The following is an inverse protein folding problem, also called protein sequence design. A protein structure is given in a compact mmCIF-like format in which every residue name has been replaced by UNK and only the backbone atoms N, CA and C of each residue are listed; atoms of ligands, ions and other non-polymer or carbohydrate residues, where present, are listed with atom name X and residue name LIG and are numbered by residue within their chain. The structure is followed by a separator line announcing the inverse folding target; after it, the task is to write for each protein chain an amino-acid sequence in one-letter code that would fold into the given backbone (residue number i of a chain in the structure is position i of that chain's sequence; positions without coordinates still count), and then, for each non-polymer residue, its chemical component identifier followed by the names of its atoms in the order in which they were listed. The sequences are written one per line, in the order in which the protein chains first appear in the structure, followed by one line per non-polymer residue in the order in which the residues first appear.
data_IF_877595241754
#
_entry.id   IF_877595241754
#
_cell.length_a   1.000
_cell.length_b   1.000
_cell.length_c   1.000
_cell.angle_alpha   90.00
_cell.angle_beta   90.00
_cell.angle_gamma   90.00
#
_symmetry.space_group_name_H-M   'P 1'
#
loop_
_entity.id
_entity.type
_entity.pdbx_description
1 polymer ?
#
# COMPACT_ATOMS: atom_id res chain seq x y z
N UNK A 1 19.58 21.56 2.36
CA UNK A 1 19.67 21.21 1.23
C UNK A 1 18.51 20.21 0.65
N UNK A 2 17.88 20.85 0.22
CA UNK A 2 16.52 20.17 -0.71
C UNK A 2 17.00 19.20 -1.46
N UNK A 3 16.97 17.74 -1.45
CA UNK A 3 17.36 16.76 -2.13
C UNK A 3 15.90 16.45 -3.57
N UNK A 4 16.12 17.21 -4.60
CA UNK A 4 15.53 16.47 -5.48
C UNK A 4 15.03 15.49 -5.81
N UNK A 5 13.76 15.18 -5.73
CA UNK A 5 12.99 13.51 -5.81
C UNK A 5 14.08 13.04 -7.46
N UNK A 6 14.73 11.75 -7.19
CA UNK A 6 15.36 11.02 -8.27
C UNK A 6 14.18 10.40 -8.93
N UNK A 7 13.20 10.19 -8.78
CA UNK A 7 12.08 9.29 -9.97
C UNK A 7 12.09 9.77 -11.18
N UNK A 8 12.70 8.90 -12.50
CA UNK A 8 12.67 9.54 -12.90
C UNK A 8 11.03 9.42 -13.84
N UNK A 9 10.19 10.11 -14.95
CA UNK A 9 8.91 10.47 -14.66
C UNK A 9 7.96 9.49 -15.55
N UNK A 10 9.03 8.30 -16.45
CA UNK A 10 8.89 7.20 -17.44
C UNK A 10 7.91 5.64 -16.61
N UNK A 11 8.71 6.47 -15.01
CA UNK A 11 7.91 4.94 -13.99
C UNK A 11 6.68 5.55 -13.75
N UNK A 12 6.10 6.51 -13.71
CA UNK A 12 4.91 7.15 -12.83
C UNK A 12 3.91 7.03 -13.93
N UNK A 13 4.17 7.31 -15.35
CA UNK A 13 3.15 7.37 -16.21
C UNK A 13 2.43 5.61 -16.21
N UNK A 14 1.01 5.95 -15.66
CA UNK A 14 0.02 4.45 -15.95
C UNK A 14 0.36 3.62 -15.14
N UNK A 15 1.06 3.49 -13.83
CA UNK A 15 1.62 2.50 -13.19
C UNK A 15 0.35 1.81 -11.88
N UNK A 16 -1.06 2.46 -12.16
CA UNK A 16 -1.57 1.44 -11.27
C UNK A 16 -1.83 -0.17 -12.03
N UNK A 17 -1.26 -0.89 -12.05
CA UNK A 17 -0.84 -1.87 -12.69
C UNK A 17 -0.62 -2.96 -11.67
N UNK A 18 -2.00 -3.74 -11.75
CA UNK A 18 -1.85 -5.65 -11.31
C UNK A 18 -1.87 -6.27 -12.15
N UNK A 19 -0.78 -7.01 -11.91
CA UNK A 19 -0.85 -8.36 -12.67
C UNK A 19 -1.36 -9.75 -12.32
N UNK A 20 -1.95 -10.35 -13.22
CA UNK A 20 -3.20 -11.84 -12.85
C UNK A 20 -1.98 -12.57 -12.56
N UNK A 21 -2.30 -13.69 -12.64
CA UNK A 21 -1.78 -15.24 -11.82
C UNK A 21 -0.66 -15.48 -13.39
N UNK A 22 -1.08 -15.06 -14.91
CA UNK A 22 -0.44 -15.33 -15.71
C UNK A 22 0.56 -14.37 -15.79
N UNK A 23 0.52 -13.55 -15.35
CA UNK A 23 1.82 -11.83 -15.33
C UNK A 23 1.22 -11.33 -16.11
N UNK A 24 0.01 -11.02 -16.87
CA UNK A 24 -0.44 -10.09 -17.76
C UNK A 24 -1.18 -8.71 -17.05
N UNK A 25 -0.36 -7.61 -17.09
CA UNK A 25 -0.63 -6.30 -17.19
C UNK A 25 -2.37 -5.79 -17.08
N UNK A 26 -2.92 -5.30 -16.03
CA UNK A 26 -3.93 -4.87 -15.88
C UNK A 26 -3.86 -3.52 -15.43
N UNK A 27 -4.10 -2.51 -16.32
CA UNK A 27 -3.83 -0.66 -15.93
C UNK A 27 -5.82 -0.73 -15.18
N UNK A 28 -5.50 -0.19 -13.68
CA UNK A 28 -6.47 0.40 -13.35
C UNK A 28 -7.50 1.05 -14.01
N UNK A 29 -6.69 2.37 -14.51
CA UNK A 29 -7.20 3.28 -15.33
C UNK A 29 -7.28 2.52 -16.93
N UNK A 30 -8.62 3.06 -17.41
CA UNK A 30 -8.99 2.45 -19.06
C UNK A 30 -7.96 3.14 -19.86
N UNK A 31 -7.28 3.19 -21.09
CA UNK A 31 -6.40 3.72 -21.54
C UNK A 31 -6.74 5.64 -22.38
N UNK A 32 -8.01 5.33 -21.80
CA UNK A 32 -8.91 7.02 -22.21
C UNK A 32 -8.96 7.69 -21.23
N UNK A 33 -8.35 7.43 -20.17
CA UNK A 33 -8.23 8.19 -18.89
C UNK A 33 -7.11 9.29 -18.84
N UNK A 34 -7.39 10.07 -18.41
CA UNK A 34 -6.51 11.29 -18.22
C UNK A 34 -5.30 10.49 -17.30
N UNK A 35 -4.18 10.93 -17.57
CA UNK A 35 -3.13 10.41 -16.17
C UNK A 35 -2.98 10.86 -14.97
N UNK A 36 -2.97 10.19 -13.89
CA UNK A 36 -3.03 10.03 -13.26
C UNK A 36 -1.45 10.61 -12.56
N UNK A 37 -1.41 12.07 -12.01
CA UNK A 37 -0.02 12.02 -11.99
C UNK A 37 0.79 12.70 -10.52
N UNK A 38 1.31 11.90 -9.44
CA UNK A 38 1.88 11.94 -8.67
C UNK A 38 2.74 13.44 -8.34
N UNK A 39 3.64 14.15 -9.48
CA UNK A 39 3.97 15.02 -9.20
C UNK A 39 3.49 16.11 -9.29
N UNK A 40 2.50 16.10 -10.32
CA UNK A 40 1.30 17.16 -10.58
C UNK A 40 0.81 17.59 -9.07
N UNK A 41 0.45 16.68 -8.27
CA UNK A 41 -0.63 16.62 -7.01
C UNK A 41 0.22 17.22 -6.11
N UNK A 42 1.60 16.57 -6.24
CA UNK A 42 2.23 16.90 -5.07
C UNK A 42 3.18 18.14 -5.27
N UNK A 43 3.55 18.69 -6.46
CA UNK A 43 4.76 19.66 -6.76
C UNK A 43 6.02 19.21 -6.25
N UNK A 44 5.86 17.76 -6.49
CA UNK A 44 7.40 16.83 -5.68
C UNK A 44 8.21 17.53 -4.69
N UNK A 45 7.55 17.44 -3.40
CA UNK A 45 8.03 17.82 -1.78
C UNK A 45 7.76 16.03 -1.85
N UNK A 46 9.22 15.51 -0.79
CA UNK A 46 8.55 14.59 0.21
C UNK A 46 7.51 14.83 1.20
N UNK A 47 7.25 13.79 1.51
CA UNK A 47 6.36 13.72 2.98
C UNK A 47 5.09 13.66 2.35
N UNK A 48 4.42 13.84 3.43
CA UNK A 48 2.91 13.63 3.19
C UNK A 48 2.31 14.65 1.93
N UNK A 49 1.44 14.16 1.55
CA UNK A 49 0.37 14.90 0.01
C UNK A 49 -0.61 14.59 0.46
N UNK A 50 -1.79 15.32 0.45
CA UNK A 50 -3.20 14.69 0.34
C UNK A 50 -4.05 16.14 0.21
N UNK A 51 -5.01 15.92 -0.60
CA UNK A 51 -6.33 16.77 -1.61
C UNK A 51 -7.33 16.08 -2.50
N UNK A 52 -7.79 17.07 -3.04
CA UNK A 52 -8.96 16.22 -3.67
C UNK A 52 -9.04 17.12 -5.10
N UNK A 53 -9.45 16.30 -6.17
CA UNK A 53 -9.50 16.52 -7.45
C UNK A 53 -11.02 15.81 -8.06
N UNK A 54 -10.69 16.71 -9.15
CA UNK A 54 -11.85 16.22 -9.97
C UNK A 54 -11.98 15.49 -10.86
N UNK A 55 -13.49 14.83 -10.43
CA UNK A 55 -13.03 13.30 -11.69
C UNK A 55 -13.41 13.20 -12.73
N UNK A 56 -13.34 14.32 -12.98
CA UNK A 56 -13.20 14.37 -14.59
C UNK A 56 -12.18 14.59 -15.46
N UNK A 57 -13.09 13.13 -16.63
CA UNK A 57 -11.61 12.79 -17.08
C UNK A 57 -10.94 11.57 -16.66
N UNK A 58 -10.89 11.30 -15.77
CA UNK A 58 -10.76 9.52 -15.09
C UNK A 58 -11.65 8.44 -15.43
N UNK A 59 -11.44 7.46 -16.32
CA UNK A 59 -12.29 6.54 -16.80
C UNK A 59 -11.41 5.17 -16.10
N UNK A 60 -12.36 4.38 -15.59
CA UNK A 60 -11.27 2.92 -14.94
C UNK A 60 -12.36 1.87 -16.24
N UNK A 61 -11.42 0.49 -16.25
CA UNK A 61 -11.50 -0.45 -17.16
C UNK A 61 -12.49 -1.32 -16.13
N UNK A 62 -13.69 -1.02 -16.40
CA UNK A 62 -15.03 -1.93 -16.10
C UNK A 62 -15.21 -3.41 -16.83
N UNK A 63 -16.36 -4.32 -16.18
CA UNK A 63 -16.47 -5.77 -16.74
C UNK A 63 -17.41 -5.26 -17.92
N UNK A 64 -18.02 -4.42 -17.76
CA UNK A 64 -19.32 -3.62 -18.64
C UNK A 64 -19.05 -2.84 -19.39
N UNK A 65 -17.56 -2.17 -19.93
CA UNK A 65 -16.78 -1.42 -20.26
C UNK A 65 -16.15 -0.12 -19.12
N UNK A 66 -15.70 0.81 -20.03
CA UNK A 66 -14.87 1.81 -19.28
C UNK A 66 -16.10 2.41 -18.91
N UNK A 67 -15.96 2.63 -17.40
CA UNK A 67 -16.64 4.10 -16.60
C UNK A 67 -15.85 5.05 -16.90
N UNK A 68 -17.00 6.24 -17.03
CA UNK A 68 -16.25 7.72 -16.11
C UNK A 68 -16.35 7.93 -14.78
N UNK A 69 -15.82 8.08 -13.77
CA UNK A 69 -15.67 8.22 -12.51
C UNK A 69 -16.27 9.90 -12.38
N UNK A 70 -17.26 10.12 -11.34
CA UNK A 70 -18.21 11.15 -11.11
C UNK A 70 -17.55 11.50 -10.07
N UNK A 71 -17.63 13.22 -9.52
CA UNK A 71 -17.51 13.85 -8.36
C UNK A 71 -16.40 14.42 -7.89
N UNK A 72 -16.14 13.63 -7.02
CA UNK A 72 -14.62 14.18 -6.26
C UNK A 72 -13.61 12.95 -6.14
N UNK A 73 -11.54 12.67 -6.63
CA UNK A 73 -10.95 11.47 -6.23
C UNK A 73 -10.08 12.66 -4.78
N UNK A 74 -10.42 11.71 -3.70
CA UNK A 74 -9.90 12.01 -2.72
C UNK A 74 -8.05 11.38 -2.40
N UNK A 75 -7.22 11.62 -2.48
CA UNK A 75 -6.21 11.22 -2.23
C UNK A 75 -5.12 11.49 -1.19
N UNK A 76 -4.49 10.46 -0.56
CA UNK A 76 -3.63 10.70 0.67
C UNK A 76 -2.38 9.67 0.19
N UNK A 77 -0.98 10.25 0.30
CA UNK A 77 0.32 9.47 -0.17
C UNK A 77 1.47 10.00 0.60
N UNK A 78 2.44 9.72 0.46
CA UNK A 78 3.66 9.97 0.77
C UNK A 78 4.63 9.55 0.40
N UNK A 79 5.53 10.78 -0.48
CA UNK A 79 7.08 10.73 -1.66
C UNK A 79 8.24 10.57 -0.59
N UNK A 80 8.72 9.23 -0.86
CA UNK A 80 10.30 9.12 -0.51
C UNK A 80 10.91 9.29 -1.41
N UNK A 81 12.35 9.21 -1.15
CA UNK A 81 13.39 9.64 -2.07
C UNK A 81 13.30 9.07 -3.23
N UNK A 82 13.04 7.54 -3.22
CA UNK A 82 13.14 6.78 -4.81
C UNK A 82 11.37 5.91 -4.35
N UNK A 83 10.37 6.34 -4.15
CA UNK A 83 9.22 5.29 -3.35
C UNK A 83 8.02 6.37 -3.33
N UNK A 84 7.01 6.31 -3.69
CA UNK A 84 5.80 7.03 -3.33
C UNK A 84 4.53 5.26 -2.98
N UNK A 85 4.05 5.90 -1.92
CA UNK A 85 2.77 5.24 -1.32
C UNK A 85 1.64 5.79 -1.18
N UNK A 86 0.63 4.94 -0.97
CA UNK A 86 -0.62 5.85 -0.72
C UNK A 86 -2.11 5.34 -1.11
N UNK A 87 -2.68 6.07 -1.38
CA UNK A 87 -4.36 5.73 -1.38
C UNK A 87 -5.11 6.76 -2.02
N UNK A 88 -5.88 6.44 -3.41
CA UNK A 88 -6.83 7.59 -3.93
C UNK A 88 -8.34 6.63 -4.11
N UNK A 89 -9.67 7.52 -3.84
CA UNK A 89 -10.62 6.92 -3.71
C UNK A 89 -11.50 8.19 -4.13
N UNK A 90 -12.52 7.19 -5.07
CA UNK A 90 -14.08 8.61 -5.17
C UNK A 90 -14.20 9.03 -3.29
N UNK A 91 -14.68 10.69 -3.49
CA UNK A 91 -15.17 11.06 -2.27
C UNK A 91 -16.07 10.20 -1.51
N UNK A 92 -17.17 10.28 -2.47
CA UNK A 92 -18.48 9.78 -2.05
C UNK A 92 -18.52 7.92 -1.89
N UNK A 93 -18.63 7.87 -0.75
CA UNK A 93 -19.12 6.39 -0.39
C UNK A 93 -20.79 6.25 -0.57
N UNK A 94 -21.13 4.69 -0.75
CA UNK A 94 -22.36 4.25 -1.46
C UNK A 94 -22.94 4.06 0.11
N UNK A 95 -24.16 3.90 0.17
CA UNK A 95 -24.82 3.24 1.20
C UNK A 95 -24.10 2.27 2.62
N UNK A 96 -23.66 1.28 2.01
CA UNK A 96 -22.80 0.13 2.54
C UNK A 96 -20.62 0.79 2.51
N UNK A 97 -20.93 1.77 2.25
CA UNK A 97 -19.45 2.65 3.02
C UNK A 97 -18.33 2.11 1.76
N UNK A 98 -18.75 1.50 0.53
CA UNK A 98 -18.11 1.34 -0.89
C UNK A 98 -18.30 2.56 -1.81
N UNK A 99 -16.58 2.91 -2.31
CA UNK A 99 -16.74 4.31 -3.07
C UNK A 99 -16.66 2.90 -4.52
N UNK A 100 -17.01 4.29 -5.51
CA UNK A 100 -16.69 4.03 -6.82
C UNK A 100 -15.79 3.83 -7.52
N UNK A 101 -14.64 4.14 -6.66
CA UNK A 101 -13.36 4.01 -7.16
C UNK A 101 -12.17 4.30 -5.90
N UNK A 102 -11.56 3.06 -5.84
CA UNK A 102 -10.61 2.48 -4.30
C UNK A 102 -9.12 2.36 -5.28
N UNK A 103 -8.12 2.50 -4.79
CA UNK A 103 -6.79 2.15 -4.82
C UNK A 103 -5.66 2.57 -3.93
N UNK A 104 -5.13 1.66 -3.47
CA UNK A 104 -4.17 1.20 -2.22
C UNK A 104 -2.75 1.31 -3.56
N UNK A 105 -1.80 2.05 -3.59
CA UNK A 105 -0.73 2.24 -4.36
C UNK A 105 0.36 1.83 -4.21
N UNK A 106 1.56 1.63 -4.57
CA UNK A 106 3.16 1.98 -4.41
C UNK A 106 4.03 1.96 -5.75
N UNK A 107 4.58 2.48 -5.55
CA UNK A 107 5.93 2.69 -6.56
C UNK A 107 7.21 3.07 -6.40
N UNK A 108 8.19 2.43 -6.97
CA UNK A 108 9.59 2.40 -6.30
C UNK A 108 10.02 2.08 -7.64
N UNK A 109 11.52 3.05 -7.28
CA UNK A 109 12.65 2.81 -8.43
C UNK A 109 13.17 1.52 -7.92
N UNK A 110 13.51 0.84 -8.72
CA UNK A 110 13.91 -0.57 -8.53
C UNK A 110 15.38 -0.41 -8.11
N UNK A 111 16.06 -0.42 -6.78
CA UNK A 111 16.86 -0.85 -6.47
C UNK A 111 17.71 -2.56 -7.01
N UNK A 112 19.52 -2.05 -6.56
CA UNK A 112 19.89 -3.27 -6.88
C UNK A 112 20.16 -4.32 -5.45
N UNK A 113 20.15 -5.88 -5.70
CA UNK A 113 20.47 -6.29 -4.57
C UNK A 113 22.29 -5.98 -4.12
N UNK A 114 22.89 -5.63 -4.77
CA UNK A 114 24.21 -5.14 -4.37
C UNK A 114 24.18 -3.48 -3.32
N UNK A 115 22.60 -3.16 -3.05
CA UNK A 115 22.70 -1.82 -2.54
C UNK A 115 22.05 -2.40 -1.12
N UNK A 116 21.62 -3.50 -0.75
CA UNK A 116 21.11 -4.18 0.23
C UNK A 116 22.35 -4.24 1.15
N UNK A 117 21.47 -3.81 2.68
CA UNK A 117 22.22 -3.14 3.58
C UNK A 117 21.65 -3.79 4.98
N UNK A 118 22.11 -3.89 6.05
CA UNK A 118 21.61 -3.89 7.27
C UNK A 118 20.98 -2.28 7.78
N UNK A 119 19.60 -2.37 7.81
CA UNK A 119 19.01 -1.95 8.12
C UNK A 119 17.63 -1.50 8.61
N UNK A 120 17.11 -0.90 9.40
CA UNK A 120 15.49 -0.35 10.47
C UNK A 120 15.21 0.69 9.03
N UNK A 121 13.74 0.19 8.83
CA UNK A 121 13.26 1.29 8.11
C UNK A 121 11.71 1.77 8.97
N UNK A 122 11.09 3.16 8.84
CA UNK A 122 10.50 3.35 9.57
C UNK A 122 9.02 4.34 8.53
N UNK A 123 8.08 4.05 8.78
CA UNK A 123 6.80 5.47 7.77
C UNK A 123 5.66 4.82 8.59
N UNK A 124 5.24 5.03 7.47
CA UNK A 124 3.41 4.76 7.86
C UNK A 124 2.86 3.70 6.85
N UNK A 125 1.74 3.63 7.02
CA UNK A 125 0.73 2.97 6.66
C UNK A 125 -0.54 3.27 6.06
N UNK A 126 -1.38 3.13 4.94
CA UNK A 126 -2.50 3.63 4.67
C UNK A 126 -3.24 2.46 4.48
N UNK A 127 -4.52 2.34 4.94
CA UNK A 127 -5.36 0.76 4.85
C UNK A 127 -6.81 1.11 4.60
N UNK A 128 -7.35 -0.01 3.47
CA UNK A 128 -8.57 0.05 3.68
C UNK A 128 -8.81 -1.12 4.46
N UNK A 129 -10.09 -1.21 5.35
CA UNK A 129 -10.10 -2.23 6.54
C UNK A 129 -11.55 -2.18 6.60
N UNK A 130 -12.13 -3.61 7.19
CA UNK A 130 -13.77 -3.78 7.76
C UNK A 130 -13.30 -4.86 8.87
N UNK A 131 -14.04 -4.14 10.00
CA UNK A 131 -13.66 -4.11 10.99
C UNK A 131 -15.40 -4.28 11.93
N UNK A 132 -15.98 -5.03 12.59
CA UNK A 132 -16.85 -5.49 12.96
C UNK A 132 -16.89 -5.54 14.55
N UNK A 133 -17.78 -5.14 15.35
CA UNK A 133 -17.74 -5.45 16.92
C UNK A 133 -18.24 -7.01 17.35
N UNK A 134 -18.60 -7.68 16.64
CA UNK A 134 -18.66 -9.26 16.52
C UNK A 134 -18.51 -9.42 15.56
N UNK A 135 -18.19 -11.37 15.26
CA UNK A 135 -18.27 -12.10 14.34
C UNK A 135 -19.28 -11.89 13.40
N UNK A 136 -20.38 -11.40 13.66
CA UNK A 136 -21.49 -11.47 12.71
C UNK A 136 -22.25 -9.94 12.31
N UNK A 137 -21.03 -8.76 12.57
CA UNK A 137 -21.27 -7.50 11.88
C UNK A 137 -21.59 -7.42 10.67
N UNK A 138 -22.39 -8.02 10.08
CA UNK A 138 -22.96 -7.58 8.48
C UNK A 138 -22.65 -6.44 7.75
N UNK A 139 -23.03 -4.97 9.02
CA UNK A 139 -23.35 -4.17 8.91
C UNK A 139 -22.17 -3.03 8.65
N UNK A 140 -21.30 -3.54 9.15
CA UNK A 140 -19.70 -3.40 9.02
C UNK A 140 -19.23 -2.66 7.70
N UNK A 141 -19.32 -1.57 7.93
CA UNK A 141 -18.50 -0.67 6.87
C UNK A 141 -16.64 -0.38 6.59
N UNK A 142 -16.25 -0.84 5.20
CA UNK A 142 -14.77 -0.56 5.49
C UNK A 142 -14.74 1.12 5.31
N UNK A 143 -13.60 1.12 5.95
CA UNK A 143 -12.56 2.61 5.88
C UNK A 143 -11.22 2.57 5.21
N UNK A 144 -11.42 3.85 4.59
CA UNK A 144 -9.91 4.18 3.91
C UNK A 144 -9.19 5.20 4.63
N UNK A 145 -7.87 4.77 4.73
CA UNK A 145 -7.65 6.16 5.82
C UNK A 145 -5.66 5.69 6.55
N UNK A 146 -4.79 6.92 6.95
CA UNK A 146 -3.45 6.51 8.11
C UNK A 146 -4.31 5.64 8.45
N UNK A 147 -3.45 4.43 8.70
CA UNK A 147 -3.78 3.24 10.07
C UNK A 147 -2.09 3.01 10.46
N UNK A 148 -1.59 3.71 10.72
CA UNK A 148 -0.46 3.57 12.11
C UNK A 148 0.47 3.57 11.32
N UNK A 149 1.74 2.99 11.74
CA UNK A 149 3.18 2.73 10.98
C UNK A 149 3.88 1.40 11.20
N UNK A 150 4.90 1.45 10.47
CA UNK A 150 5.68 0.44 10.09
C UNK A 150 7.15 0.43 10.80
N UNK A 151 7.72 -0.92 11.03
CA UNK A 151 9.15 -1.07 10.89
C UNK A 151 9.32 -2.01 10.61
N UNK A 152 10.35 -1.84 9.34
CA UNK A 152 11.19 -3.42 8.66
C UNK A 152 12.47 -3.14 9.16
N UNK A 153 12.65 -4.10 8.98
CA UNK A 153 14.02 -4.79 9.63
C UNK A 153 15.08 -5.70 8.30
N UNK A 154 15.81 -4.98 7.33
CA UNK A 154 16.63 -5.33 6.49
C UNK A 154 17.92 -6.14 7.04
N UNK A 155 18.35 -7.11 7.00
CA UNK A 155 19.33 -8.27 8.05
C UNK A 155 19.56 -8.90 6.89
N UNK A 156 21.07 -9.18 6.64
CA UNK A 156 21.90 -10.18 6.19
C UNK A 156 21.77 -11.24 7.09
N UNK A 157 21.08 -12.58 6.67
CA UNK A 157 21.12 -13.88 6.99
C UNK A 157 21.71 -14.98 6.67
N UNK A 158 23.09 -15.30 6.84
CA UNK A 158 24.17 -15.89 6.12
C UNK A 158 24.44 -15.44 4.84
N UNK A 159 24.64 -16.10 3.63
CA UNK A 159 24.61 -15.15 2.55
C UNK A 159 23.47 -14.73 1.72
N UNK A 160 22.27 -14.58 2.77
CA UNK A 160 21.08 -13.76 1.72
C UNK A 160 20.67 -12.69 2.91
N UNK A 161 20.13 -11.74 2.00
CA UNK A 161 19.33 -11.04 3.06
C UNK A 161 17.57 -11.04 3.30
N UNK A 162 17.28 -11.01 4.39
CA UNK A 162 15.97 -11.24 4.95
C UNK A 162 15.24 -9.62 5.48
N UNK A 163 13.79 -9.50 5.24
CA UNK A 163 13.22 -8.91 5.35
C UNK A 163 12.16 -9.60 6.37
N UNK A 164 11.71 -8.88 7.84
CA UNK A 164 10.96 -8.87 8.34
C UNK A 164 10.20 -7.59 9.04
N UNK A 165 9.23 -7.31 9.97
CA UNK A 165 8.81 -6.09 10.39
C UNK A 165 7.88 -6.23 11.20
N UNK A 166 7.19 -5.21 11.90
CA UNK A 166 5.82 -4.59 11.92
C UNK A 166 5.06 -3.69 11.82
N UNK A 167 3.53 -3.73 11.86
CA UNK A 167 2.65 -3.04 11.09
C UNK A 167 2.38 -2.76 12.45
N UNK A 168 2.19 -1.69 12.95
CA UNK A 168 1.26 -1.16 14.37
C UNK A 168 0.24 -0.57 13.77
N UNK A 169 -0.86 -1.15 13.52
CA UNK A 169 -2.27 -0.66 12.91
C UNK A 169 -3.29 -0.34 14.03
N UNK A 170 -4.11 1.24 13.90
CA UNK A 170 -4.58 1.90 14.74
C UNK A 170 -6.11 0.90 14.49
N UNK A 171 -6.59 0.43 13.36
CA UNK A 171 -7.61 -0.64 13.01
C UNK A 171 -7.56 -1.92 13.93
N UNK A 172 -6.74 -2.65 13.40
CA UNK A 172 -6.89 -4.03 13.82
C UNK A 172 -5.55 -4.40 14.61
N UNK A 173 -4.45 -3.59 15.24
CA UNK A 173 -3.75 -3.74 16.06
C UNK A 173 -2.01 -4.05 14.96
N UNK A 174 -1.52 -5.00 15.76
CA UNK A 174 -0.06 -5.31 15.37
C UNK A 174 0.08 -6.57 14.24
N UNK A 175 0.22 -6.32 13.22
CA UNK A 175 0.36 -7.12 12.23
C UNK A 175 2.47 -7.65 11.81
N UNK A 176 2.17 -9.02 12.22
CA UNK A 176 4.24 -9.48 12.03
C UNK A 176 4.38 -9.76 10.25
N UNK A 177 5.28 -8.66 10.04
CA UNK A 177 5.87 -9.81 8.74
C UNK A 177 7.01 -10.62 9.07
N UNK A 178 7.01 -12.12 8.54
CA UNK A 178 7.36 -12.63 9.21
C UNK A 178 8.46 -12.73 8.20
N UNK A 179 9.98 -13.14 8.58
CA UNK A 179 11.14 -13.12 7.98
C UNK A 179 10.83 -13.74 6.64
N UNK A 180 11.56 -13.22 5.67
CA UNK A 180 11.19 -14.04 4.51
C UNK A 180 12.86 -12.87 3.46
N UNK A 181 13.44 -14.23 2.61
CA UNK A 181 14.43 -13.75 2.00
C UNK A 181 14.19 -13.04 1.04
N UNK A 182 14.92 -11.26 0.37
CA UNK A 182 15.04 -10.55 -0.43
C UNK A 182 15.73 -11.35 -1.63
N UNK A 183 15.03 -11.57 -2.91
CA UNK A 183 15.34 -11.60 -3.98
C UNK A 183 15.20 -10.42 -5.31
N UNK A 184 16.73 -10.26 -5.72
CA UNK A 184 17.21 -9.06 -6.04
C UNK A 184 16.67 -7.64 -5.29
N UNK A 185 15.96 -7.10 -5.16
CA UNK A 185 15.22 -6.06 -4.14
C UNK A 185 13.92 -6.43 -3.84
N UNK A 186 12.92 -7.35 -3.83
CA UNK A 186 11.94 -7.86 -3.67
C UNK A 186 11.63 -8.88 -2.75
N UNK A 187 10.66 -9.02 -2.40
CA UNK A 187 10.31 -10.27 -0.85
C UNK A 187 8.74 -10.29 -1.02
N UNK A 188 8.55 -11.37 -1.18
CA UNK A 188 6.91 -11.88 -1.02
C UNK A 188 7.14 -12.90 -0.16
N UNK A 189 6.23 -12.66 0.92
CA UNK A 189 5.89 -13.57 2.30
C UNK A 189 4.71 -13.35 2.85
N UNK A 190 4.76 -13.77 4.82
CA UNK A 190 3.43 -14.20 5.13
C UNK A 190 3.36 -12.86 5.90
N UNK A 191 2.09 -12.49 6.68
CA UNK A 191 1.94 -12.44 7.82
C UNK A 191 1.58 -12.41 8.83
N UNK A 192 1.28 -12.16 9.96
CA UNK A 192 0.27 -12.76 11.14
C UNK A 192 -0.22 -11.53 11.86
N UNK A 193 -1.71 -11.34 11.79
CA UNK A 193 -2.42 -10.65 12.65
C UNK A 193 -2.61 -11.11 14.24
N UNK A 194 -3.02 -10.18 14.55
CA UNK A 194 -3.50 -10.72 15.79
C UNK A 194 -4.99 -11.99 15.79
N UNK A 195 -5.17 -12.58 16.80
CA UNK A 195 -6.19 -13.33 16.61
C UNK A 195 -6.12 -14.55 15.75
N UNK A 196 -4.89 -15.03 15.75
CA UNK A 196 -4.54 -16.43 14.62
C UNK A 196 -5.14 -15.90 12.95
N UNK A 197 -5.24 -14.73 12.61
CA UNK A 197 -6.05 -13.90 11.30
C UNK A 197 -3.88 -14.25 10.54
N UNK A 198 -4.25 -15.01 9.19
CA UNK A 198 -3.05 -15.30 8.39
C UNK A 198 -3.29 -14.08 7.17
N UNK A 199 -2.10 -13.66 6.22
CA UNK A 199 -2.23 -13.36 4.97
C UNK A 199 -0.76 -13.22 4.69
N UNK A 200 -0.76 -12.24 3.45
CA UNK A 200 0.25 -12.30 2.47
C UNK A 200 0.85 -10.64 2.69
N UNK A 201 2.77 -10.05 2.10
CA UNK A 201 2.89 -9.05 2.22
C UNK A 201 3.51 -9.38 1.19
N UNK A 202 3.84 -8.24 0.25
CA UNK A 202 5.07 -8.22 -0.78
C UNK A 202 5.75 -6.54 -0.50
N UNK A 203 6.95 -6.50 -1.25
CA UNK A 203 7.89 -5.49 -0.48
C UNK A 203 8.77 -5.23 -1.57
N UNK A 204 9.56 -3.62 -1.93
CA UNK A 204 10.37 -3.49 -2.60
C UNK A 204 11.30 -2.62 -1.64
N UNK A 205 12.90 -2.91 -1.81
CA UNK A 205 13.63 -1.75 -1.24
C UNK A 205 14.20 -0.77 -2.37
N UNK A 206 14.39 -0.02 -2.15
CA UNK A 206 14.11 1.12 -3.72
C UNK A 206 15.51 1.41 -3.69
N UNK A 207 15.73 2.22 -4.26
CA UNK A 207 17.50 2.55 -4.86
C UNK A 207 18.37 2.87 -4.15
N UNK A 208 19.59 2.24 -3.95
CA UNK A 208 20.40 2.45 -2.64
C UNK A 208 19.68 1.90 -1.02
N UNK A 209 18.97 1.28 -1.19
CA UNK A 209 18.50 1.31 -0.15
C UNK A 209 17.86 2.24 1.01
N UNK A 210 17.36 3.14 0.09
CA UNK A 210 17.53 4.63 0.77
C UNK A 210 15.98 4.33 1.73
N UNK A 211 14.57 3.65 0.88
CA UNK A 211 13.47 3.62 1.47
C UNK A 211 12.65 2.03 0.78
N UNK A 212 11.72 1.90 1.68
CA UNK A 212 10.96 0.68 1.41
C UNK A 212 9.76 0.61 1.30
N UNK A 213 9.00 0.45 0.24
CA UNK A 213 7.46 0.19 -0.18
C UNK A 213 6.71 -1.12 -0.27
N UNK A 214 5.75 -1.07 0.01
CA UNK A 214 5.16 -3.09 0.10
C UNK A 214 3.66 -2.63 0.45
N UNK A 215 2.89 -3.67 0.54
CA UNK A 215 1.38 -4.22 0.44
C UNK A 215 1.18 -5.29 1.36
N UNK A 216 0.09 -5.14 2.11
CA UNK A 216 -0.52 -6.31 2.79
C UNK A 216 -1.65 -6.87 2.52
N UNK A 217 -2.00 -7.75 2.25
CA UNK A 217 -2.97 -8.24 2.31
C UNK A 217 -3.64 -9.28 3.77
N UNK A 218 -5.01 -9.34 4.47
CA UNK A 218 -5.45 -10.07 5.25
C UNK A 218 -5.90 -11.61 3.76
N UNK A 219 -6.11 -12.78 3.88
CA UNK A 219 -6.79 -13.71 3.35
C UNK A 219 -7.27 -14.53 3.94
N UNK A 220 -8.57 -14.20 4.00
CA UNK A 220 -10.01 -14.43 4.35
C UNK A 220 -9.95 -16.24 4.40
N UNK A 221 -9.79 -17.14 4.81
CA UNK A 221 -10.18 -18.65 4.84
C UNK A 221 -11.77 -18.96 5.27
N UNK A 222 -12.78 -17.87 5.58
CA UNK A 222 -13.83 -18.31 6.35
C UNK A 222 -13.71 -17.56 8.03
N UNK A 223 -12.72 -17.36 8.26
CA UNK A 223 -12.64 -16.91 9.88
C UNK A 223 -12.76 -15.53 9.83
N UNK A 224 -13.37 -15.20 10.63
CA UNK A 224 -13.49 -13.49 11.12
C UNK A 224 -12.89 -13.25 12.89
N UNK A 225 -11.21 -13.54 12.50
CA UNK A 225 -10.15 -13.53 13.88
C UNK A 225 -10.45 -12.00 14.58
N UNK A 226 -10.06 -12.15 15.93
CA UNK A 226 -10.55 -11.00 16.73
C UNK A 226 -8.78 -10.01 16.66
N UNK A 227 -9.48 -8.87 16.56
CA UNK A 227 -7.79 -7.93 16.79
C UNK A 227 -8.04 -6.88 17.01
N UNK A 228 -6.80 -6.19 17.51
CA UNK A 228 -7.12 -4.87 18.20
C UNK A 228 -7.45 -5.20 19.73
N UNK A 229 -6.79 -6.31 20.16
CA UNK A 229 -6.68 -7.09 21.73
C UNK A 229 -8.13 -7.72 22.12
N UNK A 230 -8.56 -8.10 21.01
CA UNK A 230 -10.16 -9.01 21.09
C UNK A 230 -11.14 -7.87 20.80
N UNK A 231 -10.91 -6.71 20.84
CA UNK A 231 -12.10 -5.99 20.88
C UNK A 231 -12.77 -5.66 19.08
N UNK A 232 -12.58 -6.09 18.41
CA UNK A 232 -12.25 -6.01 16.72
C UNK A 232 -12.63 -7.52 16.33
N UNK A 233 -13.44 -7.72 15.24
CA UNK A 233 -13.15 -8.91 14.27
C UNK A 233 -13.40 -8.48 12.78
N UNK A 234 -11.85 -8.88 12.43
CA UNK A 234 -11.64 -8.34 11.30
C UNK A 234 -12.26 -9.38 10.19
N UNK A 235 -13.14 -8.32 9.29
CA UNK A 235 -13.43 -9.42 7.90
C UNK A 235 -12.43 -8.78 6.68
N UNK A 236 -11.94 -7.33 6.36
CA UNK A 236 -11.25 -7.42 5.31
C UNK A 236 -10.29 -6.16 5.61
N UNK A 237 -9.21 -6.83 5.11
CA UNK A 237 -7.44 -5.79 5.68
C UNK A 237 -6.92 -5.23 4.39
N UNK A 238 -6.90 -4.59 3.50
CA UNK A 238 -5.23 -4.54 2.92
C UNK A 238 -4.70 -2.77 3.28
N UNK A 239 -3.44 -2.97 3.64
CA UNK A 239 -2.80 -2.26 3.57
C UNK A 239 -1.51 -1.92 2.60
N UNK A 240 -1.09 -0.71 2.37
CA UNK A 240 0.23 -0.02 1.55
C UNK A 240 0.83 0.64 2.54
N UNK A 241 2.30 0.23 2.56
CA UNK A 241 3.37 0.81 3.89
C UNK A 241 4.39 1.55 3.25
N UNK A 242 4.83 2.18 3.69
CA UNK A 242 6.14 2.82 3.16
C UNK A 242 7.31 2.91 4.14
N UNK A 243 8.81 2.92 4.19
CA UNK A 243 9.47 3.24 5.06
C UNK A 243 10.82 3.79 4.61
N UNK A 244 11.22 5.10 5.37
CA UNK A 244 12.66 5.52 5.20
C UNK A 244 13.66 5.17 5.97
N UNK A 245 15.44 4.94 5.08
CA UNK A 245 16.00 4.01 6.36
C UNK A 245 15.84 5.25 7.38
N UNK A 246 16.34 4.46 8.22
CA UNK A 246 16.63 5.64 9.73
C UNK A 246 18.20 5.69 9.88
N UNK A 247 18.88 6.64 10.46
CA UNK A 247 20.33 6.70 10.52
C UNK A 247 20.67 5.72 11.99
N UNK A 248 21.43 4.96 11.66
CA UNK A 248 22.53 4.53 12.49
C UNK A 248 23.29 5.16 13.60
#
# INVERSE_FOLDING_TARGET
MWRDLKVDNKQVENSFVWSDEDGKKHSVFHESSKPFNLNELSKNPLGKNEGTIDAKGYVIAAYNGPEQLKGELKYEFENQPYSSYGVVYSKDANVRGNHDFEELFYLAVDGKSSDLVDAIYKGKVFARAKVGNSEDDYSAKPTIDEDGNVELNVKKSSDKFEMSGIIDSTTVGKIKLLPKEIKENKVKGSVAFEGDGLGNYSAIVSKDSSDVVGRVKYESDGSVPAVKDGTKYLFEYEAVFGGEKQKQ
#
